data_IF_557040584429
#
_entry.id   IF_557040584429
#
_cell.length_a   1.000
_cell.length_b   1.000
_cell.length_c   1.000
_cell.angle_alpha   90.00
_cell.angle_beta   90.00
_cell.angle_gamma   90.00
#
_symmetry.space_group_name_H-M   'P 1'
#
loop_
_entity.id
_entity.type
_entity.pdbx_description
1 polymer ?
#
# COMPACT_ATOMS: atom_id res chain seq x y z
N UNK A 1 22.01 -11.74 -19.76
CA UNK A 1 23.23 -10.88 -19.81
C UNK A 1 22.61 -10.06 -20.86
N UNK A 2 22.53 -9.54 -22.08
CA UNK A 2 21.60 -8.40 -22.65
C UNK A 2 20.58 -7.66 -22.19
N UNK A 3 19.69 -8.63 -21.14
CA UNK A 3 18.63 -8.06 -20.71
C UNK A 3 18.82 -7.27 -19.20
N UNK A 4 19.85 -7.22 -18.69
CA UNK A 4 20.24 -6.07 -17.37
C UNK A 4 21.49 -5.14 -18.04
N UNK A 5 21.71 -5.03 -18.76
CA UNK A 5 22.77 -3.96 -19.76
C UNK A 5 21.60 -2.81 -20.25
N UNK A 6 20.53 -3.57 -20.64
CA UNK A 6 19.36 -2.17 -20.89
C UNK A 6 18.66 -1.54 -20.08
N UNK A 7 18.01 -2.64 -18.90
CA UNK A 7 17.71 -1.90 -17.77
C UNK A 7 18.74 -0.61 -16.95
N UNK A 8 19.48 -0.69 -17.20
CA UNK A 8 20.78 -0.13 -16.40
C UNK A 8 20.97 1.50 -17.05
N UNK A 9 20.55 1.12 -18.41
CA UNK A 9 20.65 2.07 -18.87
C UNK A 9 19.74 3.18 -19.01
N UNK A 10 18.01 2.48 -19.06
CA UNK A 10 16.94 3.28 -18.60
C UNK A 10 16.96 3.82 -17.52
N UNK A 11 17.11 3.16 -16.33
CA UNK A 11 17.35 3.67 -15.35
C UNK A 11 18.41 4.72 -14.61
N UNK A 12 19.23 4.65 -15.56
CA UNK A 12 20.22 6.03 -15.37
C UNK A 12 19.85 7.01 -16.40
N UNK A 13 19.17 6.94 -17.79
CA UNK A 13 18.39 8.35 -18.14
C UNK A 13 16.82 9.16 -17.38
N UNK A 14 16.55 7.90 -16.83
CA UNK A 14 15.31 8.49 -15.73
C UNK A 14 16.36 9.10 -14.79
N UNK A 15 17.14 9.03 -14.12
CA UNK A 15 18.28 9.75 -12.48
C UNK A 15 18.98 10.43 -13.49
N UNK A 16 18.61 10.99 -14.59
CA UNK A 16 19.89 12.63 -15.25
C UNK A 16 18.95 13.39 -15.32
N UNK A 17 19.54 14.41 -14.67
CA UNK A 17 18.79 15.87 -14.75
C UNK A 17 18.78 16.47 -16.32
N UNK A 18 17.80 16.85 -17.31
CA UNK A 18 17.52 17.12 -18.61
C UNK A 18 18.20 18.58 -18.14
N UNK A 19 19.00 20.01 -17.66
CA UNK A 19 19.35 20.86 -17.72
C UNK A 19 20.58 20.66 -18.10
N UNK A 20 21.66 19.73 -17.16
CA UNK A 20 23.16 19.29 -17.02
C UNK A 20 23.40 18.27 -17.80
N UNK A 21 22.42 17.33 -17.99
CA UNK A 21 22.88 15.91 -18.34
C UNK A 21 23.88 15.26 -17.84
N UNK A 22 23.62 15.14 -16.55
CA UNK A 22 24.48 14.36 -15.25
C UNK A 22 23.18 14.09 -14.53
N UNK A 23 23.13 12.81 -13.68
CA UNK A 23 22.31 12.53 -12.66
C UNK A 23 22.40 13.65 -11.57
N UNK A 24 21.17 13.73 -10.89
CA UNK A 24 20.17 14.62 -9.99
C UNK A 24 21.18 14.90 -9.10
N UNK A 25 21.84 16.19 -8.95
CA UNK A 25 22.94 16.67 -8.09
C UNK A 25 21.85 17.47 -7.01
N UNK A 26 21.40 17.45 -5.70
CA UNK A 26 20.73 18.18 -4.95
C UNK A 26 19.52 18.65 -5.70
N UNK A 27 18.57 17.24 -6.07
CA UNK A 27 17.55 17.43 -6.81
C UNK A 27 16.42 18.35 -6.21
N UNK A 28 15.78 19.38 -6.81
CA UNK A 28 15.11 20.46 -6.35
C UNK A 28 13.22 20.52 -7.16
N UNK A 29 12.62 20.52 -6.73
CA UNK A 29 11.17 19.85 -7.09
C UNK A 29 10.57 21.82 -7.88
N UNK A 30 10.05 21.89 -9.06
CA UNK A 30 9.34 22.96 -9.05
C UNK A 30 7.63 22.81 -9.34
N UNK A 31 6.76 23.74 -8.99
CA UNK A 31 5.59 23.45 -9.07
C UNK A 31 4.51 23.15 -9.96
N UNK A 32 4.76 22.21 -10.84
CA UNK A 32 4.44 21.91 -12.54
C UNK A 32 5.22 19.96 -11.85
N UNK A 33 5.53 19.44 -10.60
CA UNK A 33 6.12 18.67 -10.61
C UNK A 33 7.55 18.13 -11.14
N UNK A 34 7.93 18.92 -11.64
CA UNK A 34 9.46 18.32 -12.36
C UNK A 34 10.47 18.76 -11.64
N UNK A 35 11.49 18.08 -10.97
CA UNK A 35 12.93 17.96 -10.53
C UNK A 35 14.06 18.38 -11.59
N UNK A 36 14.49 19.33 -10.78
CA UNK A 36 15.81 19.82 -11.49
C UNK A 36 17.43 20.04 -10.42
N UNK A 37 18.49 19.57 -11.03
CA UNK A 37 19.15 19.88 -9.34
C UNK A 37 19.81 21.17 -8.80
N UNK A 38 20.07 21.75 -7.57
CA UNK A 38 19.88 22.93 -7.54
C UNK A 38 20.42 24.12 -8.39
N UNK A 39 21.52 23.63 -8.73
CA UNK A 39 22.45 25.00 -9.45
C UNK A 39 21.80 25.25 -11.23
N UNK A 40 20.80 24.13 -11.63
CA UNK A 40 20.28 24.46 -12.89
C UNK A 40 18.90 25.09 -12.91
N UNK A 41 18.39 25.09 -11.16
CA UNK A 41 16.74 25.80 -10.93
C UNK A 41 17.81 27.05 -10.82
N UNK A 42 18.90 27.30 -10.19
CA UNK A 42 19.42 28.84 -9.97
C UNK A 42 19.79 29.51 -11.36
N UNK A 43 19.84 28.19 -12.23
CA UNK A 43 20.35 29.04 -13.62
C UNK A 43 19.34 29.33 -14.49
N UNK A 44 18.47 28.75 -14.07
CA UNK A 44 16.86 29.42 -14.58
C UNK A 44 16.18 30.36 -14.54
N UNK A 45 16.24 30.89 -12.93
CA UNK A 45 15.88 31.71 -12.56
C UNK A 45 16.32 32.55 -12.34
N UNK A 46 18.10 32.78 -13.12
CA UNK A 46 19.10 33.71 -13.72
C UNK A 46 18.37 33.88 -14.94
N UNK A 47 18.12 33.35 -15.60
CA UNK A 47 18.17 33.73 -17.39
C UNK A 47 16.73 34.43 -17.38
N UNK A 48 15.67 34.33 -16.18
CA UNK A 48 14.14 34.72 -16.37
C UNK A 48 13.85 36.23 -16.65
N UNK A 49 13.08 36.33 -17.70
CA UNK A 49 12.90 37.54 -18.12
C UNK A 49 11.46 37.98 -17.36
N UNK A 50 11.57 39.38 -16.47
CA UNK A 50 10.44 39.58 -15.89
C UNK A 50 9.95 38.49 -14.75
N UNK A 51 11.03 38.22 -14.12
CA UNK A 51 10.77 37.48 -12.60
C UNK A 51 9.81 35.98 -13.45
N UNK A 52 10.18 35.76 -14.09
CA UNK A 52 9.45 34.41 -14.92
C UNK A 52 10.49 33.62 -15.79
N UNK A 53 10.63 32.33 -15.29
CA UNK A 53 11.01 30.82 -16.42
C UNK A 53 10.20 29.95 -16.85
N UNK A 54 10.18 29.43 -17.78
CA UNK A 54 9.57 28.07 -17.85
C UNK A 54 10.52 26.88 -17.63
N UNK A 55 9.47 25.72 -17.27
CA UNK A 55 9.96 24.32 -16.79
C UNK A 55 10.67 23.65 -18.68
N UNK A 56 12.17 23.40 -18.73
CA UNK A 56 12.35 23.02 -19.77
C UNK A 56 11.74 21.37 -20.30
N UNK A 57 10.87 20.74 -19.36
CA UNK A 57 10.28 19.37 -19.89
C UNK A 57 8.71 19.89 -20.12
N UNK A 58 8.06 20.48 -19.11
CA UNK A 58 6.24 21.02 -19.67
C UNK A 58 6.39 21.80 -20.00
N UNK A 59 7.26 23.13 -20.06
CA UNK A 59 6.74 24.70 -20.93
C UNK A 59 6.16 25.43 -20.14
N UNK A 60 5.72 24.99 -18.87
CA UNK A 60 5.19 25.67 -17.94
C UNK A 60 5.94 27.10 -17.34
N UNK A 61 5.21 27.87 -17.31
CA UNK A 61 5.49 29.61 -16.09
C UNK A 61 5.82 29.97 -14.91
N UNK A 62 6.56 29.22 -14.14
CA UNK A 62 6.95 29.91 -13.15
C UNK A 62 7.56 31.39 -12.19
N UNK A 63 6.97 31.69 -11.29
CA UNK A 63 7.41 33.07 -10.69
C UNK A 63 9.33 32.54 -10.42
N UNK A 64 10.07 33.27 -10.28
CA UNK A 64 11.20 33.36 -9.86
C UNK A 64 11.32 33.16 -7.83
N UNK A 65 10.48 33.70 -7.65
CA UNK A 65 10.09 33.84 -6.08
C UNK A 65 9.49 32.77 -5.36
N UNK A 66 9.20 31.86 -6.22
CA UNK A 66 8.53 30.18 -5.77
C UNK A 66 9.68 30.14 -4.95
N UNK A 67 9.84 29.33 -3.44
CA UNK A 67 10.59 28.61 -2.96
C UNK A 67 10.30 27.33 -3.54
N UNK A 68 11.53 26.44 -4.43
CA UNK A 68 11.56 25.34 -4.63
C UNK A 68 12.06 24.36 -3.34
N UNK A 69 11.47 23.22 -3.22
CA UNK A 69 11.80 22.75 -2.30
C UNK A 69 12.69 21.40 -2.97
N UNK A 70 13.42 21.08 -1.54
CA UNK A 70 14.76 19.61 -2.30
C UNK A 70 13.66 18.45 -2.09
N UNK A 71 13.87 17.74 -3.20
CA UNK A 71 13.40 16.71 -3.29
C UNK A 71 14.65 15.02 -2.56
N UNK A 72 14.33 15.32 -1.22
CA UNK A 72 15.13 14.00 -0.70
C UNK A 72 15.10 12.30 -1.11
N UNK A 73 14.16 12.13 -1.72
CA UNK A 73 14.08 10.47 -1.98
C UNK A 73 14.69 10.69 -3.22
N UNK A 74 14.60 11.64 -4.36
CA UNK A 74 14.88 11.55 -5.92
C UNK A 74 16.43 12.00 -5.31
N UNK A 75 17.02 12.20 -4.56
CA UNK A 75 18.21 12.64 -3.76
C UNK A 75 19.32 11.44 -3.61
N UNK A 76 18.73 10.86 -2.96
CA UNK A 76 19.42 9.53 -2.07
C UNK A 76 19.14 8.47 -3.23
N UNK A 77 18.13 8.40 -3.85
CA UNK A 77 18.24 7.53 -5.51
C UNK A 77 19.17 7.59 -6.31
N UNK A 78 19.60 8.96 -6.47
CA UNK A 78 20.82 9.56 -7.56
C UNK A 78 22.30 8.84 -6.86
N UNK A 79 22.18 9.29 -5.77
CA UNK A 79 23.69 9.28 -5.24
C UNK A 79 23.56 7.48 -4.33
N UNK A 80 22.74 6.81 -4.30
CA UNK A 80 22.88 4.96 -4.25
C UNK A 80 23.36 4.80 -5.76
N UNK A 81 22.76 5.50 -6.74
CA UNK A 81 23.21 4.80 -8.15
C UNK A 81 24.77 5.16 -8.44
N UNK A 82 24.76 6.61 -8.15
CA UNK A 82 26.07 7.25 -8.07
C UNK A 82 27.38 5.92 -7.70
N UNK A 83 26.57 5.32 -6.44
CA UNK A 83 27.73 5.02 -5.61
C UNK A 83 27.64 3.03 -6.04
N UNK A 84 26.94 2.73 -6.37
CA UNK A 84 27.09 1.58 -7.14
C UNK A 84 27.15 1.11 -8.68
N UNK A 85 27.69 2.83 -9.40
CA UNK A 85 28.28 3.08 -10.72
C UNK A 85 29.84 2.39 -10.54
N UNK A 86 30.15 3.02 -8.96
CA UNK A 86 31.78 3.63 -8.71
C UNK A 86 32.19 2.00 -8.39
N UNK A 87 31.12 1.30 -7.61
CA UNK A 87 31.75 -0.11 -7.40
C UNK A 87 31.69 -0.95 -8.12
N UNK A 88 31.27 -0.52 -9.85
CA UNK A 88 31.21 -1.47 -10.62
C UNK A 88 32.63 -1.57 -11.22
N UNK A 89 33.33 0.01 -11.01
CA UNK A 89 34.56 0.27 -11.87
C UNK A 89 35.90 0.39 -11.24
N UNK A 90 35.43 0.38 -10.06
CA UNK A 90 36.67 -0.01 -8.97
C UNK A 90 37.32 -1.56 -8.71
N UNK A 91 36.96 -2.47 -9.59
CA UNK A 91 37.30 -3.89 -9.46
C UNK A 91 38.44 -3.86 -10.26
N UNK A 92 39.51 -3.43 -10.37
CA UNK A 92 40.80 -3.44 -11.36
C UNK A 92 42.13 -2.81 -10.81
N UNK A 93 41.84 -2.07 -9.27
CA UNK A 93 42.79 -1.90 -8.59
C UNK A 93 42.66 -1.80 -7.10
N UNK A 94 42.88 -2.34 -6.55
CA UNK A 94 42.96 -2.40 -4.97
C UNK A 94 44.71 -2.08 -4.87
N UNK A 95 44.55 -1.03 -3.44
CA UNK A 95 45.54 -1.93 -2.25
C UNK A 95 44.72 -1.07 -1.31
N UNK A 96 43.98 -2.36 -0.02
CA UNK A 96 43.85 -1.78 1.36
C UNK A 96 43.93 -0.69 1.85
N UNK A 97 42.46 -0.03 2.91
CA UNK A 97 42.76 1.48 3.63
C UNK A 97 41.17 1.08 4.22
N UNK A 98 41.32 0.94 5.50
CA UNK A 98 40.33 0.67 6.53
C UNK A 98 39.55 2.49 6.94
N UNK A 99 38.45 2.18 6.54
CA UNK A 99 37.47 3.28 7.00
C UNK A 99 38.03 4.26 8.66
N UNK A 100 39.00 4.63 8.50
CA UNK A 100 39.09 5.56 9.94
C UNK A 100 38.65 6.90 9.75
N UNK A 101 37.45 7.39 10.77
CA UNK A 101 36.78 8.71 10.74
C UNK A 101 37.60 9.68 10.59
N UNK A 102 37.43 10.77 9.57
CA UNK A 102 38.17 11.71 9.39
C UNK A 102 38.05 13.06 10.29
N UNK A 103 38.82 12.91 11.39
CA UNK A 103 38.61 14.19 12.45
C UNK A 103 40.27 14.71 11.42
N UNK A 104 39.93 15.90 11.18
CA UNK A 104 40.41 16.85 10.87
C UNK A 104 41.83 16.95 12.16
N UNK A 105 42.67 16.93 12.33
CA UNK A 105 43.64 17.30 12.97
C UNK A 105 43.99 17.79 12.75
N UNK A 106 43.76 19.23 13.32
CA UNK A 106 45.25 20.40 13.81
C UNK A 106 46.49 20.08 13.62
N UNK A 107 47.35 20.28 12.88
CA UNK A 107 49.22 20.13 13.13
C UNK A 107 49.39 21.19 13.61
N UNK A 108 49.19 21.28 14.84
CA UNK A 108 49.83 21.88 16.42
C UNK A 108 51.44 21.65 16.01
N UNK A 109 52.24 23.05 15.73
CA UNK A 109 53.61 23.16 15.91
C UNK A 109 54.51 23.16 17.35
N UNK A 110 55.35 22.98 17.30
CA UNK A 110 56.19 22.25 18.48
C UNK A 110 56.63 23.91 18.94
N UNK A 111 56.67 24.46 19.90
CA UNK A 111 57.02 25.72 20.56
C UNK A 111 58.27 25.90 20.90
N UNK A 112 59.24 24.55 21.09
CA UNK A 112 60.61 24.87 21.09
C UNK A 112 61.62 24.77 19.86
N UNK A 113 61.21 23.83 18.48
CA UNK A 113 61.72 24.15 17.31
C UNK A 113 61.79 25.56 17.05
N UNK A 114 62.81 25.98 16.46
CA UNK A 114 63.29 26.69 16.33
C UNK A 114 63.07 26.68 14.39
N UNK A 115 62.56 27.54 13.83
CA UNK A 115 62.44 27.10 12.39
C UNK A 115 63.57 26.92 11.53
N UNK A 116 64.63 26.88 11.71
CA UNK A 116 65.98 26.75 11.18
C UNK A 116 67.00 25.93 11.23
N UNK A 117 66.86 24.82 12.86
CA UNK A 117 67.80 24.72 13.36
C UNK A 117 68.13 23.29 13.25
N UNK A 118 68.52 22.74 11.86
CA UNK A 118 68.71 21.15 11.89
C UNK A 118 70.28 21.16 12.48
N UNK A 119 70.47 20.46 13.22
CA UNK A 119 72.06 20.31 13.92
C UNK A 119 72.30 19.05 12.97
N UNK A 120 73.01 19.58 11.73
CA UNK A 120 74.43 18.59 11.16
C UNK A 120 73.71 17.40 10.39
N UNK A 121 73.72 17.68 9.17
CA UNK A 121 74.57 17.28 8.16
C UNK A 121 73.95 17.25 6.75
N UNK A 122 74.83 17.58 6.11
CA UNK A 122 75.42 17.82 4.57
C UNK A 122 74.94 19.34 3.63
N UNK A 123 75.80 19.79 3.24
CA UNK A 123 75.98 20.74 2.08
C UNK A 123 74.69 20.00 1.20
N UNK A 124 73.78 21.27 0.94
CA UNK A 124 73.20 21.22 -0.44
C UNK A 124 71.56 22.12 -0.53
N UNK A 125 71.76 22.83 -1.77
CA UNK A 125 70.47 23.86 -2.07
C UNK A 125 69.90 24.66 -1.21
N UNK A 126 69.62 25.36 -1.65
CA UNK A 126 68.58 26.72 -1.02
C UNK A 126 67.63 26.64 -1.83
N UNK A 127 66.74 25.94 -1.21
CA UNK A 127 64.98 25.07 -1.83
C UNK A 127 64.18 24.18 -0.78
N UNK A 128 64.79 24.04 -0.26
CA UNK A 128 63.81 23.36 1.57
C UNK A 128 63.27 23.90 1.86
N UNK A 129 62.05 23.56 2.47
CA UNK A 129 61.04 23.86 3.21
C UNK A 129 61.09 23.69 4.36
N UNK A 130 60.41 25.14 5.68
CA UNK A 130 60.75 24.98 6.93
C UNK A 130 59.99 23.58 7.32
N UNK A 131 60.86 22.64 7.78
CA UNK A 131 60.26 21.64 8.72
C UNK A 131 59.87 21.99 9.77
N UNK A 132 58.45 22.33 10.21
CA UNK A 132 58.13 23.05 11.46
C UNK A 132 57.65 21.20 12.04
N UNK A 133 58.10 21.21 13.04
CA UNK A 133 57.99 19.51 13.76
C UNK A 133 56.66 19.88 14.42
N UNK A 134 55.88 18.89 14.63
CA UNK A 134 54.13 18.87 14.98
C UNK A 134 55.02 18.29 16.06
N UNK A 135 53.69 19.16 17.30
CA UNK A 135 53.70 18.37 18.76
C UNK A 135 52.56 17.34 18.98
N UNK A 136 53.33 16.49 19.70
CA UNK A 136 52.47 15.25 19.90
C UNK A 136 51.85 15.39 21.35
N UNK A 137 52.65 16.39 21.96
CA UNK A 137 51.96 16.38 23.40
C UNK A 137 51.83 17.90 23.91
N UNK A 138 50.65 18.04 24.53
CA UNK A 138 50.75 19.59 25.20
C UNK A 138 50.99 19.96 26.67
N UNK A 139 51.66 20.29 27.39
CA UNK A 139 51.79 20.03 28.94
C UNK A 139 51.05 21.83 29.38
N UNK A 140 49.73 21.15 29.79
CA UNK A 140 49.30 22.15 30.55
C UNK A 140 49.58 22.79 32.07
N UNK A 141 51.10 22.29 32.56
CA UNK A 141 51.60 23.40 33.48
C UNK A 141 52.61 24.06 33.06
N UNK A 142 53.60 23.93 31.76
CA UNK A 142 54.49 24.85 31.11
C UNK A 142 53.75 25.76 30.04
N UNK A 143 52.72 25.02 29.29
CA UNK A 143 51.83 26.14 28.66
C UNK A 143 52.47 25.89 27.19
N UNK A 144 53.07 24.57 26.74
CA UNK A 144 53.77 24.50 25.63
C UNK A 144 53.43 22.73 24.77
N UNK A 145 53.44 23.16 23.82
CA UNK A 145 53.47 22.16 22.87
C UNK A 145 54.74 21.68 21.93
N UNK A 146 54.83 20.21 22.80
CA UNK A 146 56.16 19.40 22.42
C UNK A 146 55.62 18.41 21.31
N UNK A 147 57.20 18.53 20.34
CA UNK A 147 57.27 17.31 19.39
C UNK A 147 57.64 16.07 20.63
N UNK A 148 57.83 14.87 19.66
CA UNK A 148 58.28 13.43 20.45
C UNK A 148 59.81 13.74 21.26
N UNK A 149 60.56 14.70 20.30
CA UNK A 149 62.27 15.24 21.05
C UNK A 149 61.77 15.70 22.46
N UNK A 150 61.27 17.31 22.30
CA UNK A 150 61.17 17.78 23.54
C UNK A 150 59.67 17.57 25.11
N UNK A 151 58.86 16.14 24.41
CA UNK A 151 58.14 15.75 25.37
C UNK A 151 59.03 15.10 26.02
N UNK A 152 60.10 14.10 25.76
CA UNK A 152 60.91 13.42 26.82
C UNK A 152 61.45 14.07 28.20
N UNK A 153 61.66 14.85 28.32
CA UNK A 153 61.80 15.64 29.43
C UNK A 153 60.48 15.60 30.79
N UNK A 154 59.34 15.71 29.76
CA UNK A 154 58.01 15.26 30.77
C UNK A 154 57.66 14.25 30.65
N UNK A 155 58.32 13.25 30.65
CA UNK A 155 58.28 11.62 30.76
C UNK A 155 59.20 10.72 31.65
N UNK A 156 60.36 11.50 31.08
CA UNK A 156 61.75 10.72 31.93
C UNK A 156 62.09 11.47 33.29
N UNK A 157 61.92 12.90 32.76
CA UNK A 157 62.77 13.61 34.17
C UNK A 157 61.94 13.84 35.54
N UNK A 158 62.24 13.42 36.69
CA UNK A 158 61.40 13.27 37.74
C UNK A 158 60.76 15.10 38.24
N UNK A 159 61.16 15.98 38.07
CA UNK A 159 60.82 17.26 37.95
C UNK A 159 59.69 17.72 37.19
N UNK A 160 59.45 16.87 36.33
CA UNK A 160 58.36 17.30 35.27
C UNK A 160 56.98 16.21 34.84
N UNK A 161 57.46 14.69 35.28
CA UNK A 161 56.63 13.73 34.94
C UNK A 161 55.37 14.07 35.86
N UNK A 162 55.31 14.65 36.91
CA UNK A 162 53.60 15.06 37.41
C UNK A 162 53.23 16.21 36.95
N UNK A 163 53.55 16.81 35.45
CA UNK A 163 53.11 18.30 34.12
C UNK A 163 52.26 16.77 33.70
N UNK A 164 50.85 17.46 33.74
CA UNK A 164 49.70 17.26 33.14
C UNK A 164 50.10 16.86 31.29
N UNK A 165 50.14 16.49 30.46
CA UNK A 165 50.61 16.09 29.42
C UNK A 165 48.91 15.79 28.48
N UNK A 166 48.33 16.96 27.74
CA UNK A 166 46.89 16.24 27.04
C UNK A 166 47.40 16.27 25.23
N UNK A 167 46.55 16.09 24.45
CA UNK A 167 46.76 15.88 23.01
C UNK A 167 46.69 17.38 22.49
N UNK A 168 47.82 17.54 21.59
CA UNK A 168 48.23 18.97 20.79
C UNK A 168 47.07 19.89 20.65
N UNK A 169 47.21 20.85 21.66
CA UNK A 169 45.49 22.06 21.42
C UNK A 169 46.19 23.37 20.89
N UNK A 170 45.63 23.19 19.39
CA UNK A 170 45.76 24.20 18.42
C UNK A 170 45.39 26.03 19.28
N UNK A 171 44.80 25.94 20.12
CA UNK A 171 45.05 27.13 20.94
C UNK A 171 44.57 27.13 22.23
N UNK A 172 45.07 27.26 23.17
CA UNK A 172 45.21 27.22 24.60
C UNK A 172 44.28 27.79 25.31
N UNK A 173 44.18 29.38 24.74
CA UNK A 173 43.48 30.16 25.54
C UNK A 173 42.01 30.15 25.85
N UNK A 174 41.30 28.72 24.95
CA UNK A 174 39.80 28.22 25.15
C UNK A 174 40.20 27.21 26.56
N UNK A 175 41.38 26.57 26.87
CA UNK A 175 40.86 26.03 28.25
C UNK A 175 41.19 27.06 29.16
N UNK A 176 41.47 28.45 29.57
CA UNK A 176 41.52 29.30 30.39
C UNK A 176 40.75 30.49 31.01
N UNK A 177 40.15 30.63 31.81
CA UNK A 177 39.56 31.60 32.10
C UNK A 177 40.40 32.76 31.51
N UNK A 178 38.89 33.69 31.14
CA UNK A 178 39.71 34.91 30.16
C UNK A 178 39.82 36.47 31.22
N UNK A 179 39.37 36.50 32.75
CA UNK A 179 39.19 37.32 33.51
C UNK A 179 40.89 36.94 34.39
N UNK A 180 40.92 35.54 34.66
CA UNK A 180 42.39 35.52 35.68
C UNK A 180 43.48 34.55 34.78
N UNK A 181 43.53 34.34 33.74
CA UNK A 181 44.42 33.86 33.11
C UNK A 181 44.72 32.49 33.36
N UNK A 182 44.18 31.89 34.07
CA UNK A 182 44.21 30.54 35.04
C UNK A 182 43.41 29.35 34.07
N UNK A 183 43.71 28.50 33.79
CA UNK A 183 43.43 26.89 33.04
C UNK A 183 42.56 26.33 34.47
N UNK A 184 41.17 26.22 33.57
CA UNK A 184 40.01 25.43 33.99
C UNK A 184 40.40 24.12 34.92
N UNK A 185 40.02 24.18 35.99
CA UNK A 185 40.21 23.24 36.68
C UNK A 185 38.58 22.36 37.08
N UNK A 186 38.00 23.34 37.47
CA UNK A 186 36.34 22.89 37.57
C UNK A 186 35.28 22.99 37.02
N UNK A 187 34.02 22.68 37.39
CA UNK A 187 32.85 22.92 36.77
C UNK A 187 31.89 23.42 37.73
N UNK A 188 31.28 24.56 37.50
CA UNK A 188 30.14 25.26 38.10
C UNK A 188 29.10 24.23 37.46
N UNK A 189 28.11 23.99 38.23
CA UNK A 189 26.68 22.92 38.68
C UNK A 189 25.54 23.99 37.92
N UNK A 190 25.43 24.75 38.63
CA UNK A 190 24.63 25.99 38.61
C UNK A 190 24.68 26.50 37.49
N UNK A 191 25.35 27.45 37.15
CA UNK A 191 26.16 28.17 36.07
C UNK A 191 26.37 27.25 34.50
N UNK A 192 26.43 26.26 34.75
CA UNK A 192 26.88 24.96 34.17
C UNK A 192 28.16 25.80 32.95
N UNK A 193 29.38 26.21 33.67
CA UNK A 193 30.69 26.49 32.76
C UNK A 193 31.60 25.69 33.66
N UNK A 194 32.76 26.16 33.31
CA UNK A 194 34.16 25.77 33.57
C UNK A 194 34.54 26.79 34.03
N UNK A 195 35.27 26.51 35.36
CA UNK A 195 35.69 27.74 36.35
C UNK A 195 37.28 27.49 36.74
N UNK A 196 38.50 28.47 36.42
CA UNK A 196 39.62 28.37 37.44
C UNK A 196 39.45 28.76 38.97
N UNK A 197 40.63 28.13 39.86
CA UNK A 197 40.85 28.71 41.28
C UNK A 197 39.93 29.94 41.76
N UNK A 198 40.46 30.73 40.87
CA UNK A 198 40.28 32.72 41.31
C UNK A 198 38.84 32.70 41.53
N UNK A 199 38.36 32.26 40.22
CA UNK A 199 36.63 31.73 39.93
C UNK A 199 35.96 31.51 41.00
N UNK A 200 36.62 30.15 41.95
CA UNK A 200 35.85 29.39 43.03
C UNK A 200 35.63 30.41 44.25
N UNK A 201 36.87 31.46 44.54
CA UNK A 201 37.33 31.51 45.98
C UNK A 201 37.38 33.74 45.66
N UNK A 202 37.45 34.32 44.69
CA UNK A 202 37.05 35.57 44.64
C UNK A 202 36.20 36.01 43.62
N UNK A 203 36.04 35.32 42.71
CA UNK A 203 34.81 35.25 41.41
C UNK A 203 33.35 35.30 41.94
N UNK A 204 32.59 35.23 41.01
CA UNK A 204 30.95 35.16 41.22
C UNK A 204 30.74 34.10 41.71
N UNK A 205 31.17 32.94 41.66
CA UNK A 205 30.67 31.65 41.53
C UNK A 205 30.83 31.15 42.97
N UNK A 206 31.07 32.04 44.15
CA UNK A 206 31.15 31.90 45.86
C UNK A 206 30.05 31.29 46.54
N UNK A 207 30.08 30.38 46.90
CA UNK A 207 28.48 29.31 47.08
C UNK A 207 27.93 28.39 46.15
N UNK A 208 28.63 28.22 45.36
CA UNK A 208 28.00 27.29 44.26
C UNK A 208 28.53 25.73 43.94
N UNK A 209 27.50 25.31 43.89
CA UNK A 209 28.10 23.50 43.83
C UNK A 209 29.10 23.54 42.90
N UNK A 210 30.45 23.52 42.50
CA UNK A 210 31.25 23.21 42.27
C UNK A 210 32.25 21.73 42.41
N UNK A 211 32.44 21.14 41.00
CA UNK A 211 32.93 20.02 41.31
C UNK A 211 34.19 19.79 40.61
N UNK A 212 34.68 19.03 40.70
CA UNK A 212 36.01 18.99 39.98
C UNK A 212 36.03 18.42 37.79
N UNK A 213 36.31 19.29 37.19
CA UNK A 213 36.18 18.76 36.01
C UNK A 213 36.41 17.19 35.34
N UNK A 214 36.98 16.34 36.83
CA UNK A 214 37.30 14.61 35.92
C UNK A 214 36.20 14.52 36.65
N UNK A 215 35.29 14.81 37.91
CA UNK A 215 33.65 14.03 38.46
C UNK A 215 33.01 14.34 37.63
N UNK A 216 33.06 15.67 37.46
CA UNK A 216 31.64 15.65 36.65
C UNK A 216 31.80 15.37 35.21
N UNK A 217 32.90 15.45 34.27
CA UNK A 217 32.87 14.39 33.41
C UNK A 217 32.46 12.84 33.47
N UNK A 218 32.63 12.02 34.79
CA UNK A 218 32.13 11.15 35.60
C UNK A 218 30.80 10.82 35.71
N UNK A 219 30.51 11.68 36.43
CA UNK A 219 28.66 11.80 36.50
C UNK A 219 28.14 12.45 35.39
N UNK A 220 28.24 13.06 33.92
CA UNK A 220 27.59 13.47 33.01
C UNK A 220 27.65 12.06 31.99
N UNK A 221 29.03 11.47 31.87
CA UNK A 221 28.90 9.75 31.06
C UNK A 221 27.93 9.01 31.72
N UNK A 222 28.06 8.88 33.08
CA UNK A 222 27.26 8.10 33.49
C UNK A 222 25.48 8.13 33.56
N UNK A 223 25.52 9.66 33.22
CA UNK A 223 24.21 9.72 32.68
C UNK A 223 23.64 9.59 31.51
N UNK A 224 24.66 9.44 30.70
CA UNK A 224 24.36 9.70 29.02
C UNK A 224 24.38 8.03 28.56
N UNK A 225 25.06 7.15 29.61
CA UNK A 225 25.39 5.75 29.53
C UNK A 225 24.13 5.27 29.86
N UNK A 226 23.22 5.86 31.48
CA UNK A 226 21.49 5.28 31.46
C UNK A 226 21.02 5.74 30.56
N UNK A 227 20.85 7.10 30.06
CA UNK A 227 19.89 7.74 28.58
C UNK A 227 20.09 6.60 27.60
N UNK A 228 21.64 6.05 27.05
CA UNK A 228 21.68 5.68 26.09
C UNK A 228 20.86 3.76 26.25
N UNK A 229 21.03 3.11 27.58
CA UNK A 229 20.28 2.10 27.82
C UNK A 229 18.83 2.41 27.81
N UNK A 230 18.11 3.76 28.30
CA UNK A 230 16.42 4.17 28.04
C UNK A 230 16.17 3.84 26.96
N UNK A 231 16.92 4.46 25.54
CA UNK A 231 17.16 4.02 24.39
C UNK A 231 16.86 3.19 23.60
N UNK A 232 18.05 2.29 23.79
CA UNK A 232 18.08 0.65 23.67
C UNK A 232 17.00 0.02 23.91
N UNK A 233 16.59 -0.22 25.19
CA UNK A 233 14.98 -0.67 25.81
C UNK A 233 13.99 -0.32 24.91
N UNK A 234 13.87 1.32 24.61
CA UNK A 234 12.99 1.74 23.55
C UNK A 234 12.91 1.13 22.31
N UNK A 235 13.55 1.09 21.32
CA UNK A 235 14.28 0.65 20.45
C UNK A 235 13.66 -0.67 20.06
N UNK A 236 14.31 -1.58 21.25
CA UNK A 236 13.77 -2.91 21.23
C UNK A 236 12.40 -3.48 21.13
N UNK A 237 11.43 -2.22 22.29
CA UNK A 237 10.48 -2.48 22.16
C UNK A 237 9.08 -2.59 21.31
N UNK A 238 9.87 -1.16 20.54
CA UNK A 238 9.42 -0.38 18.89
C UNK A 238 9.50 -1.65 17.62
N UNK A 239 10.60 -2.15 18.17
CA UNK A 239 11.10 -2.96 17.20
C UNK A 239 10.07 -4.74 16.79
N UNK A 240 10.12 -5.08 18.05
CA UNK A 240 9.09 -6.31 18.64
C UNK A 240 7.41 -5.92 18.17
N UNK A 241 6.83 -4.46 18.67
CA UNK A 241 5.84 -4.14 18.60
C UNK A 241 5.84 -4.27 16.90
N UNK A 242 6.46 -3.42 16.07
CA UNK A 242 6.94 -3.34 14.75
C UNK A 242 6.52 -4.90 13.90
N UNK A 243 7.00 -5.98 14.41
CA UNK A 243 7.06 -7.30 13.78
C UNK A 243 5.64 -7.76 14.39
N UNK A 244 5.20 -7.64 15.76
CA UNK A 244 3.96 -8.29 15.65
C UNK A 244 2.95 -7.45 14.49
N UNK A 245 2.99 -6.32 14.80
CA UNK A 245 1.95 -5.44 13.55
C UNK A 245 2.19 -6.34 12.11
N UNK A 246 3.02 -6.43 11.50
CA UNK A 246 3.38 -6.97 10.90
C UNK A 246 3.54 -8.69 10.14
N UNK A 247 3.09 -9.11 11.36
CA UNK A 247 2.70 -10.65 11.91
C UNK A 247 1.22 -10.83 11.14
N UNK A 248 0.25 -9.52 11.87
CA UNK A 248 -0.96 -9.32 12.10
C UNK A 248 -1.26 -8.85 10.96
N UNK A 249 -0.81 -7.65 10.32
CA UNK A 249 -1.05 -7.77 8.41
C UNK A 249 -0.96 -9.02 7.68
N UNK A 250 0.53 -9.78 8.18
CA UNK A 250 0.56 -11.02 6.98
C UNK A 250 -0.51 -12.21 7.41
N UNK A 251 -1.17 -11.98 8.79
CA UNK A 251 -2.48 -13.13 8.93
C UNK A 251 -3.79 -12.45 8.14
N UNK A 252 -3.98 -11.19 8.56
CA UNK A 252 -4.87 -10.48 8.31
C UNK A 252 -5.32 -11.01 6.41
N UNK A 253 -3.98 -10.58 5.96
CA UNK A 253 -3.72 -10.83 4.34
C UNK A 253 -4.24 -12.22 3.89
N UNK A 254 -3.72 -13.05 4.43
CA UNK A 254 -4.52 -14.87 4.28
C UNK A 254 -5.94 -14.91 4.57
N UNK A 255 -6.38 -14.50 5.73
CA UNK A 255 -7.55 -14.26 5.93
C UNK A 255 -8.26 -14.18 4.67
N UNK A 256 -7.98 -12.79 4.22
CA UNK A 256 -8.86 -12.10 2.72
C UNK A 256 -8.49 -13.01 1.57
N UNK A 257 -7.21 -13.59 1.29
CA UNK A 257 -7.03 -14.64 0.45
C UNK A 257 -7.72 -15.35 0.29
N UNK A 258 -7.82 -16.64 1.40
CA UNK A 258 -8.72 -17.81 1.66
C UNK A 258 -9.89 -17.49 1.62
N UNK A 259 -10.40 -16.01 2.28
CA UNK A 259 -11.88 -15.73 1.78
C UNK A 259 -12.27 -15.59 0.48
N UNK A 260 -11.69 -14.89 0.04
CA UNK A 260 -11.44 -14.75 -1.46
C UNK A 260 -11.75 -16.20 -2.44
N UNK A 261 -11.19 -16.85 -2.02
CA UNK A 261 -10.91 -17.91 -2.72
C UNK A 261 -12.49 -18.23 -2.39
N UNK A 262 -12.57 -18.57 -1.01
CA UNK A 262 -13.86 -19.48 -0.82
C UNK A 262 -14.98 -19.39 -1.23
N UNK A 263 -15.08 -17.98 -1.77
CA UNK A 263 -16.37 -17.03 -2.31
C UNK A 263 -16.19 -17.43 -3.26
N UNK A 264 -15.34 -17.20 -4.00
CA UNK A 264 -15.03 -17.87 -5.63
C UNK A 264 -15.38 -19.40 -5.74
N UNK A 265 -15.06 -19.88 -4.83
CA UNK A 265 -15.36 -21.45 -4.87
C UNK A 265 -16.80 -21.74 -5.11
N UNK A 266 -17.56 -20.99 -3.69
CA UNK A 266 -18.68 -21.00 -3.28
C UNK A 266 -19.25 -20.78 -4.89
N UNK A 267 -19.32 -19.88 -5.87
CA UNK A 267 -19.73 -18.81 -7.06
C UNK A 267 -19.52 -20.40 -7.77
N UNK A 268 -18.95 -20.92 -8.09
CA UNK A 268 -18.32 -21.50 -9.34
C UNK A 268 -19.43 -22.86 -8.65
N UNK A 269 -19.36 -23.13 -7.50
CA UNK A 269 -20.31 -24.81 -7.04
C UNK A 269 -21.63 -24.32 -7.18
N UNK A 270 -22.06 -22.93 -6.88
CA UNK A 270 -23.72 -22.37 -7.28
C UNK A 270 -24.16 -22.31 -8.43
N UNK A 271 -23.37 -22.20 -9.74
CA UNK A 271 -23.41 -22.43 -11.08
C UNK A 271 -23.36 -23.83 -11.39
N UNK A 272 -23.01 -24.31 -11.05
CA UNK A 272 -23.04 -25.70 -11.38
C UNK A 272 -24.76 -26.36 -10.67
N UNK A 273 -24.73 -26.18 -9.67
CA UNK A 273 -26.63 -26.32 -9.24
C UNK A 273 -27.52 -25.78 -10.20
N UNK A 274 -26.75 -24.60 -10.30
CA UNK A 274 -28.03 -23.62 -11.08
C UNK A 274 -28.06 -24.18 -12.63
N UNK A 275 -27.37 -24.62 -13.17
CA UNK A 275 -27.33 -24.86 -14.34
C UNK A 275 -28.04 -26.85 -14.35
N UNK A 276 -27.82 -27.36 -13.61
CA UNK A 276 -28.46 -29.01 -13.10
C UNK A 276 -29.93 -28.28 -12.77
N UNK A 277 -30.17 -27.52 -11.95
CA UNK A 277 -31.61 -27.26 -11.86
C UNK A 277 -32.45 -27.30 -13.02
N UNK A 278 -31.47 -25.89 -13.70
CA UNK A 278 -32.31 -25.45 -15.03
C UNK A 278 -32.45 -26.46 -15.93
N UNK A 279 -31.65 -27.42 -15.89
CA UNK A 279 -31.35 -29.00 -16.67
C UNK A 279 -32.95 -29.88 -16.13
N UNK A 280 -32.96 -30.16 -15.03
CA UNK A 280 -33.69 -30.77 -14.42
C UNK A 280 -35.08 -30.59 -14.78
N UNK A 281 -35.77 -28.83 -14.55
CA UNK A 281 -36.40 -28.37 -15.42
C UNK A 281 -37.53 -28.24 -16.37
N UNK A 282 -36.68 -28.55 -17.43
CA UNK A 282 -36.08 -28.40 -19.01
C UNK A 282 -36.44 -30.53 -18.93
N UNK A 283 -36.36 -31.22 -18.01
CA UNK A 283 -36.42 -32.32 -18.78
C UNK A 283 -37.65 -32.66 -17.66
N UNK A 284 -38.13 -32.18 -17.14
CA UNK A 284 -39.37 -32.08 -16.21
C UNK A 284 -40.60 -31.71 -17.44
N UNK A 285 -40.82 -30.48 -17.80
CA UNK A 285 -41.23 -29.88 -19.25
C UNK A 285 -40.86 -31.11 -20.52
N UNK A 286 -40.04 -31.75 -21.04
CA UNK A 286 -39.92 -32.84 -21.85
C UNK A 286 -40.57 -33.77 -21.47
N UNK A 287 -40.34 -34.25 -20.72
CA UNK A 287 -40.82 -35.92 -20.53
C UNK A 287 -42.45 -35.50 -20.50
N UNK A 288 -43.00 -34.70 -19.84
CA UNK A 288 -44.34 -34.17 -20.15
C UNK A 288 -44.64 -33.99 -21.37
N UNK A 289 -43.84 -33.16 -22.32
CA UNK A 289 -44.27 -33.15 -23.59
C UNK A 289 -44.67 -34.61 -24.47
N UNK A 290 -43.41 -34.80 -24.12
CA UNK A 290 -43.29 -36.70 -24.93
C UNK A 290 -44.36 -37.36 -24.56
N UNK A 291 -44.85 -37.69 -23.20
CA UNK A 291 -46.49 -38.38 -22.79
C UNK A 291 -47.50 -38.24 -24.04
N UNK A 292 -47.69 -36.34 -24.18
CA UNK A 292 -48.58 -36.06 -24.65
C UNK A 292 -48.78 -36.59 -26.52
N UNK A 293 -47.68 -36.13 -26.68
CA UNK A 293 -46.82 -36.69 -28.22
C UNK A 293 -47.42 -37.62 -29.00
N UNK A 294 -47.57 -38.91 -28.78
CA UNK A 294 -47.68 -40.17 -29.46
C UNK A 294 -49.71 -40.24 -29.19
N UNK A 295 -49.96 -39.63 -28.01
CA UNK A 295 -51.56 -39.40 -28.44
C UNK A 295 -51.89 -38.14 -29.14
N UNK A 296 -51.75 -37.18 -29.22
CA UNK A 296 -51.97 -36.18 -30.17
C UNK A 296 -51.55 -37.11 -31.93
N UNK A 297 -50.41 -37.34 -32.18
CA UNK A 297 -49.97 -38.35 -33.20
C UNK A 297 -51.05 -38.72 -33.95
N UNK A 298 -51.99 -40.02 -32.82
CA UNK A 298 -52.52 -40.89 -33.28
C UNK A 298 -53.69 -40.77 -33.14
N UNK A 299 -54.23 -39.06 -32.84
CA UNK A 299 -55.35 -38.71 -33.28
C UNK A 299 -55.64 -37.72 -33.93
N UNK A 300 -54.63 -37.12 -34.78
CA UNK A 300 -54.32 -36.59 -35.69
C UNK A 300 -54.31 -37.66 -36.81
N UNK A 301 -53.78 -38.67 -37.24
CA UNK A 301 -53.98 -40.03 -37.80
C UNK A 301 -55.14 -40.55 -38.27
N UNK A 302 -55.76 -40.90 -37.21
CA UNK A 302 -57.54 -40.93 -37.38
C UNK A 302 -57.92 -39.89 -37.78
N UNK A 303 -57.89 -38.58 -38.02
CA UNK A 303 -58.81 -37.42 -38.71
C UNK A 303 -58.23 -37.19 -39.84
N UNK A 304 -56.94 -37.99 -40.31
CA UNK A 304 -56.31 -37.87 -41.54
C UNK A 304 -57.52 -39.11 -42.57
N UNK A 305 -57.28 -40.41 -41.57
CA UNK A 305 -57.95 -41.20 -42.26
C UNK A 305 -59.72 -41.07 -42.49
N UNK A 306 -60.09 -40.09 -41.41
CA UNK A 306 -61.73 -39.62 -41.71
C UNK A 306 -61.74 -38.34 -42.54
N UNK A 307 -60.70 -37.88 -42.86
CA UNK A 307 -60.23 -36.99 -44.21
C UNK A 307 -60.32 -37.32 -45.45
N UNK A 308 -59.33 -38.38 -45.33
CA UNK A 308 -58.90 -39.22 -47.27
C UNK A 308 -60.36 -39.52 -47.21
N UNK A 309 -61.51 -40.69 -45.99
CA UNK A 309 -62.72 -41.31 -46.45
C UNK A 309 -63.50 -40.81 -47.09
N UNK A 310 -63.98 -39.13 -46.40
CA UNK A 310 -64.85 -38.23 -46.90
C UNK A 310 -64.51 -37.71 -48.70
N UNK A 311 -62.60 -37.06 -48.75
CA UNK A 311 -62.21 -36.94 -49.99
C UNK A 311 -62.63 -37.68 -50.99
N UNK A 312 -62.42 -39.26 -50.66
CA UNK A 312 -62.37 -40.45 -51.61
C UNK A 312 -64.21 -40.31 -52.19
N UNK A 313 -64.83 -40.25 -50.98
CA UNK A 313 -66.81 -39.81 -51.41
C UNK A 313 -67.28 -39.25 -52.29
N UNK A 314 -66.15 -37.71 -51.63
CA UNK A 314 -66.56 -36.51 -52.61
C UNK A 314 -66.50 -36.58 -54.18
N UNK A 315 -65.35 -37.09 -54.29
CA UNK A 315 -64.78 -37.35 -55.40
C UNK A 315 -65.26 -38.09 -56.45
N UNK A 316 -65.90 -39.29 -55.69
CA UNK A 316 -66.26 -40.25 -56.42
C UNK A 316 -67.89 -39.52 -56.81
N UNK A 317 -68.62 -39.17 -55.78
CA UNK A 317 -69.95 -38.91 -56.32
C UNK A 317 -69.69 -37.57 -57.08
N UNK A 318 -69.04 -36.60 -57.23
CA UNK A 318 -68.95 -36.05 -57.56
C UNK A 318 -68.42 -35.97 -59.16
N UNK A 319 -67.48 -37.19 -59.58
CA UNK A 319 -67.57 -37.51 -60.66
C UNK A 319 -68.63 -38.07 -61.13
N UNK A 320 -69.49 -39.50 -60.79
CA UNK A 320 -70.16 -39.73 -61.05
C UNK A 320 -71.83 -38.49 -61.70
N UNK A 321 -71.72 -37.26 -60.87
CA UNK A 321 -72.82 -36.44 -60.70
C UNK A 321 -72.26 -35.61 -62.06
N UNK A 322 -71.13 -35.71 -62.71
CA UNK A 322 -70.59 -35.61 -64.02
C UNK A 322 -70.59 -35.82 -65.11
N UNK A 323 -71.32 -37.53 -65.08
CA UNK A 323 -71.63 -38.53 -65.83
C UNK A 323 -72.19 -37.88 -66.48
N UNK A 324 -72.76 -37.59 -67.70
CA UNK A 324 -73.15 -37.40 -69.04
C UNK A 324 -74.04 -38.37 -69.78
N UNK A 325 -73.73 -39.54 -69.88
CA UNK A 325 -74.37 -40.64 -70.88
C UNK A 325 -75.51 -41.10 -69.44
N UNK A 326 -76.53 -41.63 -69.94
CA UNK A 326 -77.80 -42.10 -68.58
C UNK A 326 -77.58 -43.56 -68.85
N UNK A 327 -77.40 -44.04 -69.38
CA UNK A 327 -77.00 -45.93 -69.51
C UNK A 327 -75.71 -46.09 -68.10
N UNK A 328 -74.53 -45.71 -68.89
CA UNK A 328 -73.17 -45.06 -67.72
C UNK A 328 -73.39 -44.78 -66.35
N UNK A 329 -74.12 -43.63 -66.35
CA UNK A 329 -74.53 -42.73 -65.10
C UNK A 329 -75.37 -44.05 -63.88
N UNK A 330 -76.76 -44.37 -64.81
CA UNK A 330 -77.53 -45.91 -64.26
C UNK A 330 -76.63 -47.16 -63.92
N UNK A 331 -75.38 -47.22 -64.29
CA UNK A 331 -74.36 -48.46 -64.55
C UNK A 331 -73.59 -48.42 -63.27
N UNK A 332 -73.37 -46.95 -63.49
CA UNK A 332 -71.97 -46.44 -62.13
C UNK A 332 -72.83 -46.57 -60.90
N UNK A 333 -74.24 -45.66 -60.98
CA UNK A 333 -75.21 -45.75 -58.94
C UNK A 333 -74.98 -46.47 -58.79
N UNK A 334 -75.77 -47.83 -59.71
CA UNK A 334 -76.42 -49.11 -59.14
C UNK A 334 -75.16 -49.42 -58.64
N UNK A 335 -73.58 -49.53 -58.91
CA UNK A 335 -72.67 -50.23 -58.23
C UNK A 335 -72.25 -49.16 -57.19
N UNK A 336 -72.21 -47.93 -56.91
CA UNK A 336 -71.79 -46.97 -56.12
C UNK A 336 -72.24 -46.34 -55.06
N UNK A 337 -73.90 -46.12 -55.47
CA UNK A 337 -74.77 -45.73 -54.31
C UNK A 337 -74.26 -46.65 -53.03
N UNK A 338 -74.46 -47.28 -53.15
CA UNK A 338 -74.58 -48.22 -51.90
C UNK A 338 -72.94 -48.03 -51.20
N UNK A 339 -72.04 -47.73 -51.77
CA UNK A 339 -70.30 -47.54 -51.09
C UNK A 339 -70.42 -46.51 -50.57
N UNK A 340 -71.10 -45.14 -51.28
CA UNK A 340 -70.93 -43.60 -50.18
C UNK A 340 -71.88 -43.86 -49.67
N UNK A 341 -73.16 -44.29 -49.32
CA UNK A 341 -74.13 -44.66 -48.27
C UNK A 341 -73.72 -45.16 -47.01
N UNK A 342 -72.56 -46.25 -47.38
CA UNK A 342 -71.89 -46.74 -46.25
C UNK A 342 -71.01 -45.80 -45.55
N UNK A 343 -69.90 -45.49 -46.46
CA UNK A 343 -68.76 -44.59 -45.66
C UNK A 343 -69.37 -43.56 -44.93
N UNK A 344 -70.54 -42.74 -45.82
CA UNK A 344 -71.07 -41.42 -44.46
C UNK A 344 -71.75 -42.13 -44.01
N UNK A 345 -72.46 -43.14 -43.07
CA UNK A 345 -72.51 -43.62 -42.05
C UNK A 345 -71.74 -43.54 -41.35
N UNK A 346 -70.31 -44.12 -40.95
CA UNK A 346 -69.47 -44.10 -39.77
C UNK A 346 -69.24 -42.86 -39.21
N UNK A 347 -69.51 -42.68 -38.09
CA UNK A 347 -69.23 -41.51 -37.18
C UNK A 347 -67.82 -40.92 -37.86
N UNK A 348 -67.47 -39.86 -37.31
CA UNK A 348 -66.00 -39.04 -37.42
C UNK A 348 -65.58 -39.20 -35.82
N UNK A 349 -64.53 -39.73 -36.07
CA UNK A 349 -63.48 -39.41 -35.46
C UNK A 349 -63.63 -38.02 -34.69
N UNK A 350 -63.81 -37.80 -33.08
CA UNK A 350 -63.76 -36.92 -32.18
C UNK A 350 -62.98 -37.11 -30.99
N UNK A 351 -61.53 -36.04 -31.40
CA UNK A 351 -60.97 -36.26 -30.24
C UNK A 351 -61.65 -36.02 -28.59
N UNK A 352 -61.06 -36.72 -27.72
CA UNK A 352 -60.92 -36.36 -25.88
C UNK A 352 -59.71 -35.39 -26.36
N UNK A 353 -60.55 -33.82 -25.65
CA UNK A 353 -59.01 -33.50 -25.66
C UNK A 353 -57.95 -34.02 -24.00
N UNK A 354 -56.58 -34.05 -25.41
CA UNK A 354 -55.36 -34.32 -24.74
C UNK A 354 -55.51 -33.28 -23.70
N UNK A 355 -55.34 -33.09 -22.47
CA UNK A 355 -55.47 -31.94 -21.53
C UNK A 355 -53.85 -32.49 -20.95
N UNK A 356 -53.12 -31.93 -20.79
CA UNK A 356 -51.85 -31.49 -20.07
C UNK A 356 -51.77 -31.59 -18.60
N UNK A 357 -51.52 -32.35 -18.10
CA UNK A 357 -51.47 -32.99 -16.62
C UNK A 357 -50.75 -31.36 -15.81
N UNK A 358 -51.34 -30.15 -15.46
CA UNK A 358 -50.95 -29.46 -15.43
C UNK A 358 -49.85 -29.34 -13.96
N UNK A 359 -50.93 -30.10 -12.98
CA UNK A 359 -51.11 -29.88 -11.73
C UNK A 359 -49.56 -30.58 -11.42
N UNK A 360 -49.84 -31.92 -11.81
CA UNK A 360 -48.76 -32.89 -11.57
C UNK A 360 -47.18 -32.43 -12.53
N UNK A 361 -46.81 -31.77 -13.09
CA UNK A 361 -45.67 -31.24 -13.91
C UNK A 361 -45.66 -29.67 -12.80
N UNK A 362 -46.62 -29.21 -12.18
CA UNK A 362 -46.25 -28.10 -11.03
C UNK A 362 -45.57 -28.67 -10.11
N UNK A 363 -46.26 -29.48 -9.49
CA UNK A 363 -46.15 -30.06 -8.09
C UNK A 363 -44.59 -30.43 -8.34
N UNK A 364 -44.12 -31.14 -9.78
CA UNK A 364 -42.72 -31.84 -9.92
C UNK A 364 -41.73 -30.24 -9.89
N UNK A 365 -41.94 -29.64 -10.57
CA UNK A 365 -41.22 -28.31 -10.61
C UNK A 365 -41.11 -27.49 -9.35
N UNK A 366 -42.08 -26.93 -8.35
CA UNK A 366 -41.45 -27.22 -7.04
C UNK A 366 -41.36 -28.23 -6.14
N UNK A 367 -40.84 -29.41 -6.08
CA UNK A 367 -40.48 -29.95 -5.69
C UNK A 367 -39.08 -30.01 -6.05
N UNK A 368 -38.26 -29.92 -7.02
CA UNK A 368 -37.27 -29.30 -7.60
C UNK A 368 -36.40 -28.10 -7.35
N UNK A 369 -37.46 -27.75 -6.95
CA UNK A 369 -37.25 -25.70 -6.18
C UNK A 369 -36.49 -25.96 -5.33
N UNK A 370 -37.36 -26.75 -3.98
CA UNK A 370 -36.85 -26.99 -2.91
C UNK A 370 -35.71 -27.50 -2.35
N UNK A 371 -35.79 -28.56 -3.79
CA UNK A 371 -34.44 -29.48 -3.04
C UNK A 371 -33.14 -28.27 -3.24
N UNK A 372 -32.98 -27.53 -5.10
CA UNK A 372 -32.57 -26.54 -4.95
C UNK A 372 -31.97 -25.82 -4.34
N UNK A 373 -33.37 -24.78 -3.56
CA UNK A 373 -33.12 -23.56 -2.57
C UNK A 373 -32.29 -24.21 -1.14
N UNK A 374 -32.55 -25.96 -0.39
CA UNK A 374 -31.98 -26.68 0.32
C UNK A 374 -30.60 -26.74 0.35
N UNK A 375 -30.14 -27.13 -1.10
CA UNK A 375 -28.71 -27.37 -1.36
C UNK A 375 -27.69 -26.18 -1.38
N UNK A 376 -28.51 -24.82 -2.45
CA UNK A 376 -27.99 -23.37 -2.18
C UNK A 376 -27.86 -23.03 -0.66
N UNK A 377 -28.65 -23.20 -0.18
CA UNK A 377 -28.52 -22.64 1.49
C UNK A 377 -27.70 -23.44 2.35
N UNK A 378 -27.27 -24.77 2.17
CA UNK A 378 -26.44 -25.68 2.28
C UNK A 378 -25.29 -24.57 2.49
N UNK A 379 -24.87 -24.83 1.11
CA UNK A 379 -23.52 -24.23 0.93
C UNK A 379 -22.95 -22.81 0.96
N UNK A 380 -23.53 -22.05 1.31
CA UNK A 380 -23.85 -20.51 1.72
C UNK A 380 -23.92 -20.37 3.00
N UNK A 381 -24.41 -21.40 3.84
CA UNK A 381 -24.62 -21.60 5.41
C UNK A 381 -22.90 -22.08 6.06
N UNK A 382 -22.24 -23.07 5.33
CA UNK A 382 -21.12 -23.77 5.63
C UNK A 382 -20.24 -22.64 5.18
N UNK A 383 -19.97 -22.10 4.05
CA UNK A 383 -18.93 -21.31 3.97
C UNK A 383 -19.34 -19.76 5.19
N UNK A 384 -20.30 -19.60 6.08
CA UNK A 384 -20.51 -18.21 6.32
C UNK A 384 -20.00 -18.93 7.72
N UNK A 385 -20.14 -20.23 8.26
CA UNK A 385 -19.66 -20.69 9.09
C UNK A 385 -18.05 -20.72 9.19
N UNK A 386 -17.19 -20.86 7.70
CA UNK A 386 -15.44 -21.19 7.69
C UNK A 386 -15.56 -19.95 7.94
N UNK A 387 -15.98 -18.94 7.09
CA UNK A 387 -15.79 -17.64 7.11
C UNK A 387 -15.36 -16.59 8.70
N UNK A 388 -16.28 -17.33 9.18
CA UNK A 388 -17.15 -16.08 10.87
C UNK A 388 -17.15 -17.44 11.76
N UNK A 389 -15.66 -18.10 12.00
CA UNK A 389 -15.65 -19.04 13.34
C UNK A 389 -16.23 -18.06 14.32
N UNK A 390 -17.31 -18.92 14.98
CA UNK A 390 -17.65 -18.13 16.14
C UNK A 390 -16.47 -17.14 17.16
N UNK A 391 -15.93 -16.57 17.09
CA UNK A 391 -14.87 -16.31 18.45
C UNK A 391 -15.76 -16.14 19.78
N UNK A 392 -15.31 -17.63 20.35
CA UNK A 392 -15.66 -17.14 21.92
C UNK A 392 -14.42 -16.81 22.20
N UNK A 393 -14.64 -15.76 22.82
CA UNK A 393 -14.00 -14.82 23.90
C UNK A 393 -13.22 -15.54 25.17
N UNK A 394 -12.42 -16.41 24.71
CA UNK A 394 -11.45 -16.20 25.79
C UNK A 394 -10.73 -15.48 26.48
N UNK A 395 -10.60 -14.37 27.29
CA UNK A 395 -10.53 -13.53 27.86
C UNK A 395 -8.42 -13.83 28.16
N UNK A 396 -7.71 -13.86 26.65
CA UNK A 396 -6.33 -13.89 27.07
C UNK A 396 -5.94 -12.61 28.05
N UNK A 397 -5.37 -12.64 29.42
CA UNK A 397 -5.21 -12.10 30.30
C UNK A 397 -3.30 -11.89 30.26
N UNK A 398 -3.54 -11.63 28.87
CA UNK A 398 -2.14 -10.75 28.69
C UNK A 398 -2.13 -9.49 29.24
N UNK A 399 -1.90 -9.70 30.31
CA UNK A 399 -1.07 -8.64 31.04
C UNK A 399 0.48 -8.23 30.99
N UNK A 400 0.24 -7.39 30.30
CA UNK A 400 1.06 -6.23 30.39
C UNK A 400 1.65 -5.59 31.13
N UNK A 401 2.65 -6.33 32.19
CA UNK A 401 3.59 -5.85 33.14
C UNK A 401 4.08 -4.01 32.03
N UNK A 402 3.27 -3.46 32.90
CA UNK A 402 3.82 -1.54 32.62
C UNK A 402 4.50 -1.61 33.44
N UNK A 403 5.60 -1.89 32.54
CA UNK A 403 7.21 -1.10 33.74
C UNK A 403 6.92 0.54 33.92
N UNK A 404 6.12 0.71 35.41
CA UNK A 404 6.10 1.60 35.60
C UNK A 404 7.37 2.09 35.73
N UNK A 405 8.48 2.81 35.34
CA UNK A 405 9.75 3.09 35.32
C UNK A 405 9.79 4.69 36.37
N UNK A 406 9.59 3.70 37.71
CA UNK A 406 9.91 4.86 38.74
C UNK A 406 10.75 7.06 38.29
N UNK A 407 9.65 7.12 38.32
CA UNK A 407 10.39 8.67 37.66
C UNK A 407 10.78 9.33 38.85
N UNK A 408 11.97 8.40 39.68
CA UNK A 408 12.24 9.41 41.05
C UNK A 408 13.12 10.77 40.57
N UNK A 409 13.02 11.69 39.57
CA UNK A 409 13.52 12.70 39.34
C UNK A 409 13.80 13.42 39.98
N UNK A 410 14.08 13.17 41.53
CA UNK A 410 14.40 14.36 42.19
C UNK A 410 15.52 15.19 42.41
N UNK A 411 15.74 16.02 41.17
CA UNK A 411 16.43 17.60 41.34
C UNK A 411 15.60 18.73 40.07
N UNK A 412 15.22 19.63 41.15
CA UNK A 412 14.33 20.64 40.37
C UNK A 412 15.20 21.43 39.23
N UNK A 413 15.10 22.29 38.29
CA UNK A 413 15.19 23.21 37.80
C UNK A 413 13.55 24.14 37.00
N UNK A 414 12.88 24.95 37.61
CA UNK A 414 12.34 25.22 36.87
C UNK A 414 11.81 26.06 36.42
N UNK A 415 10.82 26.09 34.63
CA UNK A 415 10.93 27.00 33.89
C UNK A 415 9.61 26.93 33.05
N UNK A 416 8.50 27.70 33.39
CA UNK A 416 7.41 27.85 32.92
C UNK A 416 7.47 28.31 31.58
N UNK A 417 6.19 28.58 31.21
CA UNK A 417 5.60 29.10 29.38
C UNK A 417 5.38 27.89 29.02
N UNK A 418 4.22 27.66 28.77
CA UNK A 418 3.24 28.57 27.70
C UNK A 418 3.10 28.23 26.25
N UNK A 419 2.36 27.76 25.16
CA UNK A 419 1.04 28.07 25.40
C UNK A 419 -0.21 26.59 24.77
N UNK A 420 -0.59 25.98 24.51
CA UNK A 420 -1.91 26.61 24.97
C UNK A 420 -3.08 25.38 24.81
N UNK A 421 -4.50 25.66 24.95
CA UNK A 421 -5.29 24.21 25.08
C UNK A 421 -5.95 23.59 23.45
N UNK A 422 -6.57 22.21 23.98
CA UNK A 422 -8.18 22.11 23.68
C UNK A 422 -9.07 21.17 23.97
N UNK A 423 -10.47 20.94 24.78
CA UNK A 423 -10.43 20.32 25.19
C UNK A 423 -12.18 20.42 24.72
N UNK A 424 -12.46 18.84 24.35
CA UNK A 424 -14.08 18.50 24.48
C UNK A 424 -14.77 19.31 23.55
N UNK A 425 -15.83 18.90 22.91
CA UNK A 425 -16.49 17.63 23.06
C UNK A 425 -17.68 16.73 21.91
N UNK A 426 -17.66 15.45 21.91
CA UNK A 426 -18.98 15.27 21.40
C UNK A 426 -19.44 13.88 21.27
N UNK A 427 -19.55 13.44 22.49
CA UNK A 427 -21.29 13.06 22.65
C UNK A 427 -21.57 11.93 22.32
N UNK A 428 -22.55 10.96 23.58
CA UNK A 428 -22.75 9.49 23.65
C UNK A 428 -24.41 9.67 23.07
N UNK A 429 -24.70 9.18 21.82
CA UNK A 429 -26.19 8.99 21.73
C UNK A 429 -26.73 7.42 22.47
N UNK A 430 -27.83 7.20 23.59
CA UNK A 430 -28.04 6.35 24.00
C UNK A 430 -29.69 6.38 23.80
N UNK A 431 -30.78 5.82 22.85
CA UNK A 431 -31.38 5.33 22.83
C UNK A 431 -31.66 3.85 23.25
N UNK A 432 -32.20 3.53 24.29
CA UNK A 432 -33.30 2.37 24.49
C UNK A 432 -34.46 2.89 24.01
N UNK A 433 -35.41 2.03 23.05
CA UNK A 433 -36.41 1.38 23.12
C UNK A 433 -36.75 0.49 22.56
N UNK A 434 -37.24 -0.32 23.22
CA UNK A 434 -38.17 -1.56 22.37
C UNK A 434 -39.87 -1.23 22.97
N UNK A 435 -40.60 -1.54 21.79
CA UNK A 435 -42.08 -1.67 22.32
C UNK A 435 -42.72 -2.15 20.95
N UNK A 436 -43.29 -3.22 21.06
CA UNK A 436 -44.41 -3.78 20.57
C UNK A 436 -46.20 -3.68 20.16
N UNK A 437 -46.34 -3.73 19.01
CA UNK A 437 -48.32 -3.78 19.08
C UNK A 437 -48.62 -4.31 17.43
N UNK A 438 -49.10 -5.16 17.45
CA UNK A 438 -49.74 -5.52 15.93
C UNK A 438 -50.89 -4.08 15.65
N UNK A 439 -51.30 -3.81 14.82
CA UNK A 439 -52.98 -4.25 14.53
C UNK A 439 -53.21 -4.03 12.75
N UNK A 440 -53.92 -4.79 12.62
CA UNK A 440 -54.68 -5.18 10.66
C UNK A 440 -55.51 -4.48 10.53
N UNK A 441 -55.39 -3.86 9.15
CA UNK A 441 -56.46 -3.19 7.91
C UNK A 441 -56.05 -2.94 7.00
N UNK A 442 -56.80 -3.51 6.22
CA UNK A 442 -57.14 -3.59 4.78
C UNK A 442 -59.20 -3.98 4.48
N UNK A 443 -59.59 -3.17 3.14
CA UNK A 443 -59.04 -2.66 2.40
C UNK A 443 -60.08 -1.51 1.78
N UNK A 444 -59.88 -1.47 0.53
CA UNK A 444 -60.62 -0.73 -0.11
C UNK A 444 -59.87 0.51 -1.62
N UNK A 445 -60.18 0.56 -2.53
CA UNK A 445 -60.98 0.34 -3.62
C UNK A 445 -61.57 1.18 -4.57
N UNK A 446 -61.02 1.11 -6.13
CA UNK A 446 -61.28 1.84 -7.20
C UNK A 446 -60.51 1.25 -8.28
N UNK A 447 -61.08 0.41 -9.55
CA UNK A 447 -61.87 0.89 -10.40
C UNK A 447 -61.99 2.36 -11.04
N UNK A 448 -62.45 1.68 -12.45
CA UNK A 448 -62.37 2.80 -13.71
C UNK A 448 -61.15 2.36 -14.35
N UNK A 449 -61.05 1.66 -15.99
CA UNK A 449 -61.49 2.26 -16.96
C UNK A 449 -61.56 3.49 -17.84
N UNK A 450 -60.95 3.47 -19.15
CA UNK A 450 -60.87 2.68 -20.31
C UNK A 450 -60.40 2.87 -21.57
N UNK A 451 -60.94 2.26 -23.13
CA UNK A 451 -60.45 3.04 -23.99
C UNK A 451 -59.30 2.41 -24.74
N UNK A 452 -59.81 2.23 -25.86
CA UNK A 452 -58.95 1.21 -27.28
C UNK A 452 -59.31 2.15 -27.95
N UNK A 453 -58.25 2.22 -29.34
CA UNK A 453 -58.44 3.01 -30.66
C UNK A 453 -57.33 2.15 -31.40
N UNK A 454 -58.08 1.55 -32.49
CA UNK A 454 -57.16 1.11 -33.54
C UNK A 454 -57.16 1.59 -34.46
N UNK A 455 -56.74 1.53 -35.59
CA UNK A 455 -56.90 1.76 -37.09
C UNK A 455 -55.48 2.99 -37.11
N UNK A 456 -54.97 3.46 -38.65
CA UNK A 456 -55.04 2.91 -39.94
C UNK A 456 -53.90 2.24 -40.50
N UNK A 457 -53.77 1.93 -42.01
CA UNK A 457 -52.80 1.30 -42.78
C UNK A 457 -52.35 1.91 -43.20
N UNK A 458 -50.80 1.89 -43.99
CA UNK A 458 -50.33 2.16 -45.37
C UNK A 458 -49.38 1.35 -46.06
N UNK A 459 -49.69 0.06 -46.80
CA UNK A 459 -48.39 0.30 -47.42
C UNK A 459 -47.55 0.92 -49.10
N UNK A 460 -46.34 1.16 -49.02
CA UNK A 460 -45.90 1.96 -49.85
C UNK A 460 -44.68 0.65 -50.83
N UNK A 461 -44.86 0.03 -52.12
CA UNK A 461 -44.40 -0.51 -52.30
C UNK A 461 -43.37 0.24 -53.34
N UNK A 462 -41.20 0.39 -53.42
CA UNK A 462 -41.02 0.52 -54.62
C UNK A 462 -39.59 -0.70 -54.70
N UNK A 463 -39.74 -1.13 -56.20
CA UNK A 463 -38.71 -2.17 -56.42
C UNK A 463 -37.44 -1.23 -57.15
N UNK A 464 -36.15 -2.12 -56.57
CA UNK A 464 -35.11 -2.01 -57.92
C UNK A 464 -34.27 -3.56 -57.29
#
# INVERSE_FOLDING_TARGET
>A
MATSMDQSTLLEDELTCPVCLDLFRDPHLLPCGHNFCLLCVRRLKRQAERGRFRCPECRESHRCSTASQKNFKLANIADDFRYRGRAVSSRQQQPDGSPTTAKTHVSVPCDYCSPGDTSEAGKGEPGAGVVVEVAVKTCLKCEVSMCQEHVKPHLELPAFREHPLTEPLGDLRKRKCPEHDEMYRYYCMDDRVCVCNACTIEGGHAGHTIKTLKNTMKDLKGSLENQLQKVDRKLNKAEKNLQEQKEQERLNKRFLEDSDQGVTALGEVLQVHLEGFLTSLRDCSCSHGVECGPSIQRNIAKAVQDQSRLQDVHSGIQTLAQENDPFRFLEAYKSSSKNFCRQLKKPLFHAECACVDSDGLAESMEAKQEDFLTEVHSHVSHLINELCPVVREEEDSGGEEEDEDDDDSSDGDEQEEAEEEMRSEEEEAVHDQSESADELYSPEGQEEDEEEEEEEEEEEIHSD
#
